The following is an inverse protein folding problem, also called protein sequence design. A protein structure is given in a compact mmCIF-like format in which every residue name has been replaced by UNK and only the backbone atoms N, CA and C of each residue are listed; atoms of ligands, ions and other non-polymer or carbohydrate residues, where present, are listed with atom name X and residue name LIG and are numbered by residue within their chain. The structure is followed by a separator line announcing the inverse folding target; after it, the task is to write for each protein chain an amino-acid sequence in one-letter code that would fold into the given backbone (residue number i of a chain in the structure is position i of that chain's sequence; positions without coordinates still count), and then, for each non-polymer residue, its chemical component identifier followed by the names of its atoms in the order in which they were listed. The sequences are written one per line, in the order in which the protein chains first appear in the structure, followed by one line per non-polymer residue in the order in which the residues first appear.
data_IF_234598251735
#
_entry.id   IF_234598251735
#
_cell.length_a   1.000
_cell.length_b   1.000
_cell.length_c   1.000
_cell.angle_alpha   90.00
_cell.angle_beta   90.00
_cell.angle_gamma   90.00
#
_symmetry.space_group_name_H-M   'P 1'
#
loop_
_entity.id
_entity.type
_entity.pdbx_description
1 polymer ?
#
# COMPACT_ATOMS: atom_id res chain seq x y z
N UNK A 1 -40.25 -38.19 84.28
CA UNK A 1 -40.75 -39.20 84.96
C UNK A 1 -41.11 -39.63 86.45
N UNK A 2 -39.70 -39.61 87.34
CA UNK A 2 -40.08 -40.00 88.24
C UNK A 2 -40.28 -38.44 89.13
N UNK A 3 -39.73 -37.62 88.81
CA UNK A 3 -40.17 -36.22 90.05
C UNK A 3 -42.05 -35.98 89.91
N UNK A 4 -42.16 -36.14 88.35
CA UNK A 4 -44.10 -36.08 88.18
C UNK A 4 -44.69 -37.10 88.85
N UNK A 5 -43.99 -38.39 88.85
CA UNK A 5 -44.86 -39.39 89.81
C UNK A 5 -44.74 -39.04 91.29
N UNK A 6 -43.60 -38.43 91.75
CA UNK A 6 -43.97 -37.75 92.98
C UNK A 6 -45.04 -36.88 93.51
N UNK A 7 -44.75 -35.43 92.25
CA UNK A 7 -45.70 -34.20 92.50
C UNK A 7 -46.98 -34.84 92.72
N UNK A 8 -47.00 -36.13 91.40
CA UNK A 8 -48.58 -36.57 91.78
C UNK A 8 -49.45 -36.99 92.59
N UNK A 9 -48.65 -38.15 93.66
CA UNK A 9 -48.67 -38.25 94.96
C UNK A 9 -49.19 -37.58 96.00
N UNK A 10 -48.07 -35.75 95.92
CA UNK A 10 -48.03 -35.13 96.94
C UNK A 10 -49.51 -34.49 96.52
N UNK A 11 -49.56 -34.01 95.29
CA UNK A 11 -51.21 -33.48 94.76
C UNK A 11 -52.26 -34.53 94.94
N UNK A 12 -52.32 -36.03 94.93
CA UNK A 12 -53.29 -37.00 95.07
C UNK A 12 -53.78 -36.56 96.91
N UNK A 13 -52.48 -36.42 97.88
CA UNK A 13 -52.37 -36.23 99.01
C UNK A 13 -53.39 -35.17 100.05
N UNK A 14 -53.46 -34.17 98.63
CA UNK A 14 -54.08 -32.58 98.88
C UNK A 14 -55.31 -32.68 98.58
N UNK A 15 -56.15 -33.76 97.95
CA UNK A 15 -57.38 -33.62 97.81
C UNK A 15 -58.71 -33.65 98.60
N UNK A 16 -59.47 -33.11 98.77
CA UNK A 16 -60.73 -33.29 100.10
C UNK A 16 -60.68 -35.18 100.09
N UNK A 17 -61.81 -35.18 100.96
CA UNK A 17 -62.10 -36.73 101.20
C UNK A 17 -63.10 -36.87 101.09
N UNK A 18 -63.45 -38.14 100.07
CA UNK A 18 -64.87 -38.56 99.79
C UNK A 18 -66.06 -38.44 100.31
N UNK A 19 -66.40 -38.66 101.41
CA UNK A 19 -67.19 -38.36 102.13
C UNK A 19 -68.15 -36.83 102.75
N UNK A 20 -67.59 -35.86 102.36
CA UNK A 20 -68.11 -34.62 102.46
C UNK A 20 -68.82 -33.86 100.81
N UNK A 21 -69.99 -34.33 100.95
CA UNK A 21 -70.96 -33.41 99.92
C UNK A 21 -70.55 -32.16 99.15
N UNK A 22 -70.05 -31.45 100.25
CA UNK A 22 -70.28 -30.14 99.76
C UNK A 22 -68.92 -29.46 99.41
N UNK A 23 -68.01 -30.40 99.31
CA UNK A 23 -66.53 -30.41 98.79
C UNK A 23 -66.61 -31.08 97.15
N UNK A 24 -67.14 -31.84 96.76
CA UNK A 24 -67.18 -32.97 95.79
C UNK A 24 -66.83 -31.73 94.26
N UNK A 25 -67.57 -30.72 94.45
CA UNK A 25 -67.53 -29.95 93.06
C UNK A 25 -65.83 -29.44 93.20
N UNK A 26 -65.37 -29.00 94.26
CA UNK A 26 -63.99 -28.83 94.67
C UNK A 26 -63.07 -29.72 93.86
N UNK A 27 -63.10 -31.05 94.41
CA UNK A 27 -62.28 -31.75 94.09
C UNK A 27 -62.43 -32.65 92.39
N UNK A 28 -63.74 -32.56 91.80
CA UNK A 28 -63.81 -32.52 90.29
C UNK A 28 -62.81 -31.49 89.60
N UNK A 29 -62.96 -30.17 90.24
CA UNK A 29 -62.19 -29.02 89.39
C UNK A 29 -60.86 -29.34 89.77
N UNK A 30 -60.53 -29.67 90.64
CA UNK A 30 -59.24 -29.98 90.75
C UNK A 30 -58.50 -31.04 89.92
N UNK A 31 -59.31 -32.31 90.03
CA UNK A 31 -58.84 -33.54 89.45
C UNK A 31 -58.98 -32.60 87.61
N UNK A 32 -59.97 -32.24 87.13
CA UNK A 32 -59.97 -31.90 85.57
C UNK A 32 -58.95 -30.89 85.29
N UNK A 33 -58.30 -30.13 86.56
CA UNK A 33 -57.07 -28.94 86.01
C UNK A 33 -55.85 -30.23 86.02
N UNK A 34 -55.76 -31.02 86.80
CA UNK A 34 -54.61 -32.04 87.25
C UNK A 34 -54.81 -32.71 85.38
N UNK A 35 -55.58 -33.15 85.16
CA UNK A 35 -55.72 -33.95 84.14
C UNK A 35 -55.29 -33.13 82.30
N UNK A 36 -56.15 -31.84 82.51
CA UNK A 36 -55.64 -31.10 81.35
C UNK A 36 -53.75 -30.40 81.78
N UNK A 37 -53.10 -30.19 82.90
CA UNK A 37 -52.31 -30.19 82.68
C UNK A 37 -50.94 -31.32 82.28
N UNK A 38 -51.72 -32.62 82.43
CA UNK A 38 -50.84 -34.26 82.16
C UNK A 38 -51.35 -33.68 80.45
N UNK A 39 -52.58 -33.79 80.29
CA UNK A 39 -52.30 -33.69 78.57
C UNK A 39 -52.13 -32.76 78.28
N UNK A 40 -52.12 -31.27 78.38
CA UNK A 40 -50.73 -30.49 78.00
C UNK A 40 -49.09 -30.82 77.70
N UNK A 41 -49.11 -31.38 78.62
CA UNK A 41 -47.88 -32.19 78.80
C UNK A 41 -47.14 -33.01 77.77
N UNK A 42 -48.20 -33.96 77.78
CA UNK A 42 -47.99 -34.95 76.22
C UNK A 42 -47.92 -34.27 75.39
N UNK A 43 -48.83 -33.26 75.02
CA UNK A 43 -49.18 -32.53 74.08
C UNK A 43 -47.88 -32.01 73.34
N UNK A 44 -46.87 -31.63 74.28
CA UNK A 44 -46.00 -30.89 74.63
C UNK A 44 -44.72 -31.66 73.82
N UNK A 45 -44.87 -33.10 74.67
CA UNK A 45 -43.98 -34.24 73.75
C UNK A 45 -44.17 -34.74 72.90
N UNK A 46 -45.44 -34.63 72.59
CA UNK A 46 -45.69 -34.86 70.68
C UNK A 46 -44.95 -33.95 69.60
N UNK A 47 -45.39 -32.27 70.09
CA UNK A 47 -44.89 -31.59 69.76
C UNK A 47 -43.78 -31.27 69.32
N UNK A 48 -42.88 -31.68 70.10
CA UNK A 48 -41.30 -31.65 70.46
C UNK A 48 -40.60 -33.03 69.39
N UNK A 49 -41.72 -34.09 69.72
CA UNK A 49 -41.45 -35.12 68.64
C UNK A 49 -41.69 -35.02 67.16
N UNK A 50 -42.29 -34.22 66.91
CA UNK A 50 -42.79 -33.93 65.24
C UNK A 50 -42.34 -32.79 64.68
N UNK A 51 -41.73 -31.66 66.11
CA UNK A 51 -40.62 -30.32 65.33
C UNK A 51 -39.30 -31.50 64.75
N UNK A 52 -39.27 -32.48 65.77
CA UNK A 52 -37.86 -33.12 65.36
C UNK A 52 -38.17 -34.21 63.87
N UNK A 53 -39.06 -34.22 63.81
CA UNK A 53 -39.58 -34.91 63.07
C UNK A 53 -39.47 -33.62 61.54
N UNK A 54 -40.75 -32.91 61.91
CA UNK A 54 -40.53 -31.49 60.47
C UNK A 54 -38.59 -31.26 60.36
N UNK A 55 -37.89 -31.07 61.00
CA UNK A 55 -36.92 -30.61 61.14
C UNK A 55 -35.71 -31.73 59.98
N UNK A 56 -36.04 -32.96 60.19
CA UNK A 56 -35.48 -33.95 59.52
C UNK A 56 -35.86 -34.31 57.82
N UNK A 57 -37.32 -33.94 58.11
CA UNK A 57 -38.14 -34.09 56.49
C UNK A 57 -37.71 -32.78 56.10
N UNK A 58 -37.44 -30.96 56.63
CA UNK A 58 -36.74 -30.43 55.76
C UNK A 58 -35.98 -30.60 55.60
N UNK A 59 -34.54 -31.01 56.17
CA UNK A 59 -33.50 -31.58 55.32
C UNK A 59 -33.02 -32.33 54.35
N UNK A 60 -34.72 -33.36 54.49
CA UNK A 60 -34.48 -34.34 53.23
C UNK A 60 -34.86 -33.35 52.00
N UNK A 61 -35.91 -32.50 52.08
CA UNK A 61 -36.34 -32.12 51.26
C UNK A 61 -35.20 -30.92 50.46
N UNK A 62 -34.54 -30.45 51.42
CA UNK A 62 -33.62 -29.80 50.73
C UNK A 62 -32.32 -30.25 49.92
N UNK A 63 -31.75 -31.80 50.50
CA UNK A 63 -31.01 -32.50 49.79
C UNK A 63 -31.81 -33.04 48.43
N UNK A 64 -32.97 -33.34 48.55
CA UNK A 64 -33.67 -33.58 47.37
C UNK A 64 -33.40 -32.42 46.13
N UNK A 65 -33.77 -31.03 46.57
CA UNK A 65 -34.32 -30.34 45.41
C UNK A 65 -32.45 -29.27 45.29
N UNK A 66 -31.56 -29.71 46.39
CA UNK A 66 -29.81 -29.43 45.82
C UNK A 66 -29.59 -30.84 44.42
N UNK A 67 -29.55 -31.98 44.67
CA UNK A 67 -30.05 -33.26 43.56
C UNK A 67 -30.43 -32.62 42.70
N UNK A 68 -31.85 -32.20 42.58
CA UNK A 68 -32.57 -31.66 41.37
C UNK A 68 -31.86 -30.33 40.79
N UNK A 69 -31.61 -29.48 41.72
CA UNK A 69 -30.89 -28.67 40.75
C UNK A 69 -29.38 -29.04 40.03
N UNK A 70 -28.53 -29.82 40.89
CA UNK A 70 -27.13 -30.49 40.34
C UNK A 70 -27.37 -31.15 38.47
N UNK A 71 -28.72 -31.62 38.90
CA UNK A 71 -29.05 -32.28 37.73
C UNK A 71 -29.62 -31.27 36.47
N UNK A 72 -30.36 -30.59 37.01
CA UNK A 72 -30.82 -29.65 35.89
C UNK A 72 -29.66 -28.51 35.64
N UNK A 73 -28.73 -28.25 36.22
CA UNK A 73 -27.70 -27.32 36.06
C UNK A 73 -26.44 -28.42 35.02
N UNK A 74 -26.11 -29.65 35.35
CA UNK A 74 -25.70 -30.17 34.32
C UNK A 74 -26.18 -30.13 32.85
N UNK A 75 -27.61 -30.95 32.83
CA UNK A 75 -28.64 -30.74 31.51
C UNK A 75 -28.26 -29.10 31.03
N UNK A 76 -28.03 -28.24 31.72
CA UNK A 76 -28.05 -27.09 31.26
C UNK A 76 -26.54 -26.94 30.55
N UNK A 77 -25.75 -27.12 31.00
CA UNK A 77 -24.21 -26.79 30.95
C UNK A 77 -24.13 -27.63 29.50
N UNK A 78 -24.42 -28.76 29.75
CA UNK A 78 -24.57 -29.41 28.02
C UNK A 78 -25.24 -28.96 27.21
N UNK A 79 -26.06 -28.13 27.32
CA UNK A 79 -26.74 -27.64 26.02
C UNK A 79 -26.39 -26.64 26.15
N UNK A 80 -25.51 -25.59 26.91
CA UNK A 80 -24.87 -24.46 27.02
C UNK A 80 -23.49 -24.91 25.96
N UNK A 81 -22.51 -25.97 25.97
CA UNK A 81 -21.39 -26.02 25.38
C UNK A 81 -21.86 -26.66 23.84
N UNK A 82 -22.67 -27.52 23.94
CA UNK A 82 -23.49 -27.45 22.34
C UNK A 82 -23.67 -26.40 21.39
N UNK A 83 -24.41 -25.34 22.28
CA UNK A 83 -24.85 -24.10 21.79
C UNK A 83 -23.05 -23.14 20.89
N UNK A 84 -22.23 -23.46 22.39
CA UNK A 84 -21.25 -22.14 21.98
C UNK A 84 -20.28 -23.11 21.00
N UNK A 85 -20.13 -24.68 21.14
CA UNK A 85 -19.23 -25.23 19.95
C UNK A 85 -20.13 -24.61 18.70
N UNK A 86 -21.41 -24.94 18.58
CA UNK A 86 -22.20 -23.91 17.57
C UNK A 86 -21.79 -22.57 16.96
N UNK A 87 -21.75 -21.49 18.04
CA UNK A 87 -21.00 -20.42 17.68
C UNK A 87 -19.88 -20.25 17.73
N UNK A 88 -19.22 -20.97 17.93
CA UNK A 88 -17.37 -21.11 17.85
C UNK A 88 -16.90 -21.49 16.10
N UNK A 89 -17.71 -22.63 15.77
CA UNK A 89 -17.47 -23.06 14.47
C UNK A 89 -17.89 -21.77 13.33
N UNK A 90 -19.06 -21.07 13.67
CA UNK A 90 -19.49 -20.00 12.62
C UNK A 90 -18.67 -19.08 13.31
N UNK A 91 -17.74 -18.51 14.31
CA UNK A 91 -16.87 -17.29 14.41
C UNK A 91 -16.00 -17.75 13.92
N UNK A 92 -15.16 -19.06 13.61
CA UNK A 92 -14.10 -20.22 12.73
C UNK A 92 -14.66 -19.50 11.64
N UNK A 93 -15.47 -19.28 10.86
CA UNK A 93 -15.97 -19.38 9.26
C UNK A 93 -15.67 -17.83 9.38
N UNK A 94 -16.36 -17.39 10.13
CA UNK A 94 -16.37 -15.76 9.71
C UNK A 94 -14.65 -15.20 9.63
N UNK A 95 -13.82 -15.50 10.67
CA UNK A 95 -12.74 -15.14 10.66
C UNK A 95 -11.73 -15.94 9.62
N UNK A 96 -12.10 -16.94 9.01
CA UNK A 96 -11.13 -17.46 7.44
C UNK A 96 -12.20 -16.76 6.53
N UNK A 97 -13.16 -16.23 6.46
CA UNK A 97 -13.33 -15.53 5.29
C UNK A 97 -12.87 -14.46 5.41
N UNK A 98 -12.95 -13.27 6.84
CA UNK A 98 -11.79 -12.55 6.85
C UNK A 98 -10.57 -12.41 6.32
N UNK A 99 -9.91 -13.15 7.10
CA UNK A 99 -8.52 -13.58 6.52
C UNK A 99 -8.28 -13.44 4.97
N UNK A 100 -9.52 -14.26 4.57
CA UNK A 100 -9.12 -14.87 2.58
C UNK A 100 -9.44 -13.29 2.13
N UNK A 101 -10.63 -12.29 3.13
CA UNK A 101 -11.11 -11.02 2.25
C UNK A 101 -9.78 -9.94 2.24
N UNK A 102 -9.08 -9.73 3.61
CA UNK A 102 -7.96 -9.31 3.83
C UNK A 102 -6.83 -9.60 3.02
N UNK A 103 -6.69 -11.21 2.79
CA UNK A 103 -5.76 -11.29 1.51
C UNK A 103 -5.68 -10.96 -0.03
N UNK A 104 -7.24 -10.53 -0.17
CA UNK A 104 -7.82 -10.38 -1.50
C UNK A 104 -7.60 -9.16 -1.95
N UNK A 105 -8.08 -8.88 -0.63
CA UNK A 105 -7.94 -6.66 -0.27
C UNK A 105 -6.60 -5.96 -0.55
N UNK A 106 -5.05 -6.96 -0.23
CA UNK A 106 -3.63 -7.08 -0.19
C UNK A 106 -3.09 -7.28 -1.17
N UNK A 107 -3.64 -8.00 -2.11
CA UNK A 107 -3.27 -8.59 -3.62
C UNK A 107 -3.73 -7.15 -4.58
N UNK A 108 -4.99 -6.70 -4.26
CA UNK A 108 -6.02 -5.80 -4.79
C UNK A 108 -4.95 -4.05 -4.67
N UNK A 109 -4.40 -4.21 -3.15
CA UNK A 109 -3.87 -2.93 -2.94
C UNK A 109 -2.40 -2.93 -3.82
N UNK A 110 -1.98 -3.83 -4.88
CA UNK A 110 -0.52 -3.94 -5.36
C UNK A 110 -0.99 -3.69 -6.31
N UNK A 111 -1.70 -3.90 -7.19
CA UNK A 111 -2.72 -3.32 -8.34
C UNK A 111 -3.74 -2.26 -8.54
N UNK A 112 -3.32 -1.27 -7.59
CA UNK A 112 -5.05 -0.38 -7.34
C UNK A 112 -5.47 -0.20 -8.99
N UNK A 113 -4.67 0.76 -10.07
CA UNK A 113 -5.19 0.91 -11.03
C UNK A 113 -5.41 -0.16 -12.02
N UNK A 114 -5.21 -1.12 -11.89
CA UNK A 114 -5.47 -2.02 -12.72
C UNK A 114 -4.96 -2.63 -13.95
N UNK A 115 -3.62 -1.88 -14.05
CA UNK A 115 -3.20 -1.86 -15.48
C UNK A 115 -2.54 -3.23 -15.10
N UNK A 116 -2.37 -3.96 -16.43
CA UNK A 116 -2.18 -5.45 -16.92
C UNK A 116 -0.32 -4.75 -16.89
N UNK A 117 0.13 -5.48 -16.15
CA UNK A 117 1.92 -5.61 -15.50
C UNK A 117 2.25 -6.34 -16.81
N UNK A 118 3.57 -5.47 -17.75
CA UNK A 118 4.23 -6.71 -18.48
C UNK A 118 5.56 -7.40 -17.77
N UNK A 119 5.34 -8.89 -18.36
CA UNK A 119 6.45 -9.86 -17.38
C UNK A 119 7.50 -9.48 -17.54
N UNK A 120 8.16 -9.35 -16.26
CA UNK A 120 9.66 -8.77 -16.07
C UNK A 120 9.99 -10.11 -15.91
N UNK A 121 11.09 -10.74 -16.70
CA UNK A 121 11.72 -11.71 -16.65
C UNK A 121 12.83 -11.75 -16.14
N UNK A 122 13.88 -11.04 -16.00
CA UNK A 122 14.36 -10.57 -14.74
C UNK A 122 14.18 -11.06 -13.59
N UNK A 123 12.94 -10.62 -13.03
CA UNK A 123 12.31 -10.76 -11.81
C UNK A 123 12.24 -12.55 -11.74
N UNK A 124 11.57 -12.59 -12.62
CA UNK A 124 10.67 -14.24 -12.55
C UNK A 124 11.87 -15.20 -12.61
N UNK A 125 13.18 -15.15 -13.21
CA UNK A 125 14.52 -15.78 -13.03
C UNK A 125 15.27 -15.75 -11.72
N UNK A 126 15.16 -14.10 -11.22
CA UNK A 126 15.47 -14.24 -9.51
C UNK A 126 14.85 -14.61 -8.43
N UNK A 127 13.90 -15.13 -8.75
CA UNK A 127 12.91 -15.35 -7.55
C UNK A 127 12.75 -16.77 -8.11
N UNK A 128 13.16 -17.55 -6.86
CA UNK A 128 12.87 -19.29 -7.52
C UNK A 128 11.53 -19.41 -7.03
N UNK A 129 10.60 -18.92 -6.11
CA UNK A 129 9.34 -19.34 -6.08
C UNK A 129 8.45 -18.58 -7.29
N UNK A 130 9.05 -17.91 -8.34
CA UNK A 130 8.34 -17.22 -9.50
C UNK A 130 7.54 -19.24 -10.37
N UNK A 131 6.92 -18.61 -11.60
CA UNK A 131 6.34 -19.53 -12.27
C UNK A 131 7.44 -19.96 -13.11
N UNK A 132 8.66 -19.61 -13.31
CA UNK A 132 9.47 -20.15 -13.94
C UNK A 132 9.54 -21.43 -13.62
N UNK A 133 10.48 -21.95 -11.93
CA UNK A 133 10.43 -22.88 -11.27
C UNK A 133 9.38 -23.68 -10.72
N UNK A 134 8.48 -22.99 -10.54
CA UNK A 134 7.80 -23.64 -10.08
C UNK A 134 6.13 -23.50 -10.58
N UNK A 135 5.98 -24.16 -11.80
CA UNK A 135 4.74 -23.41 -12.73
C UNK A 135 3.43 -23.88 -11.69
N UNK A 136 2.48 -23.41 -12.30
CA UNK A 136 1.47 -23.57 -11.64
C UNK A 136 0.46 -24.13 -12.76
N UNK A 137 -0.56 -25.59 -11.72
CA UNK A 137 -1.00 -26.43 -13.13
C UNK A 137 -2.42 -26.31 -13.65
N UNK A 138 -2.42 -25.33 -13.11
CA UNK A 138 -4.15 -24.10 -13.82
C UNK A 138 -3.55 -23.22 -15.26
N UNK A 139 -2.75 -23.21 -15.54
CA UNK A 139 -1.55 -22.68 -16.42
C UNK A 139 -1.04 -23.74 -17.09
N UNK A 140 -1.39 -25.39 -17.64
CA UNK A 140 -1.19 -26.03 -18.09
C UNK A 140 0.76 -26.42 -18.96
N UNK A 141 1.18 -25.07 -18.41
CA UNK A 141 2.57 -25.28 -19.49
C UNK A 141 3.58 -25.64 -18.34
N UNK A 142 3.72 -27.03 -18.53
CA UNK A 142 5.19 -27.55 -17.85
C UNK A 142 6.49 -27.93 -18.81
N UNK A 143 7.53 -27.47 -18.67
CA UNK A 143 8.51 -27.14 -19.70
C UNK A 143 9.29 -28.58 -19.22
N UNK A 144 9.19 -29.43 -18.43
CA UNK A 144 9.73 -30.19 -17.89
C UNK A 144 8.94 -32.23 -18.54
N UNK A 145 7.25 -31.63 -19.00
CA UNK A 145 6.94 -32.61 -18.98
C UNK A 145 6.99 -33.63 -20.24
N UNK A 146 8.41 -33.08 -20.97
CA UNK A 146 8.83 -33.71 -22.40
C UNK A 146 9.99 -34.02 -22.55
N UNK A 147 10.75 -34.20 -21.25
CA UNK A 147 11.78 -34.49 -20.71
C UNK A 147 12.72 -35.27 -21.33
N UNK A 148 11.91 -36.59 -21.46
CA UNK A 148 12.24 -38.08 -21.99
C UNK A 148 12.34 -37.85 -23.80
N UNK A 149 11.53 -36.96 -24.21
CA UNK A 149 11.74 -37.21 -25.91
C UNK A 149 13.24 -36.63 -25.76
N UNK A 150 13.79 -35.66 -25.03
CA UNK A 150 15.08 -35.14 -25.74
C UNK A 150 16.19 -36.12 -24.80
N UNK A 151 15.72 -37.30 -24.29
CA UNK A 151 16.96 -38.06 -23.37
C UNK A 151 17.34 -38.99 -25.06
N UNK A 152 18.72 -38.44 -25.20
CA UNK A 152 19.09 -38.73 -27.14
C UNK A 152 20.03 -40.36 -26.51
N UNK A 153 19.13 -41.20 -26.63
CA UNK A 153 20.07 -42.74 -26.65
C UNK A 153 20.18 -43.05 -28.21
N UNK A 154 21.58 -42.65 -28.44
CA UNK A 154 22.17 -43.04 -29.98
C UNK A 154 23.35 -44.13 -29.43
N UNK A 155 23.30 -45.28 -30.43
CA UNK A 155 24.43 -45.97 -30.89
C UNK A 155 25.54 -45.04 -31.27
N UNK A 156 25.92 -44.86 -31.83
CA UNK A 156 26.94 -43.49 -32.15
C UNK A 156 27.36 -42.76 -31.15
N UNK A 157 26.77 -42.80 -29.93
CA UNK A 157 27.58 -41.90 -29.09
C UNK A 157 28.05 -42.81 -28.24
N UNK A 158 27.66 -44.57 -27.96
CA UNK A 158 27.99 -45.23 -27.05
C UNK A 158 28.96 -46.52 -27.26
N UNK A 159 29.17 -46.42 -28.74
CA UNK A 159 30.49 -47.54 -28.97
C UNK A 159 31.01 -46.73 -30.10
N UNK A 160 32.37 -47.44 -29.85
CA UNK A 160 33.66 -46.45 -31.21
C UNK A 160 33.24 -46.85 -32.39
N UNK A 161 33.08 -47.81 -32.73
CA UNK A 161 32.62 -48.02 -34.09
C UNK A 161 31.68 -46.76 -34.84
N UNK A 162 30.44 -46.63 -34.10
CA UNK A 162 29.44 -45.65 -34.09
C UNK A 162 29.65 -44.10 -33.89
N UNK A 163 31.36 -43.35 -33.04
CA UNK A 163 31.93 -42.47 -33.40
C UNK A 163 32.70 -42.49 -34.57
N UNK A 164 33.46 -43.52 -35.14
CA UNK A 164 34.01 -43.16 -36.38
C UNK A 164 32.73 -43.24 -37.70
N UNK A 165 31.73 -43.86 -37.23
CA UNK A 165 30.90 -43.49 -38.39
C UNK A 165 30.38 -41.99 -38.24
N UNK A 166 30.09 -41.70 -37.24
CA UNK A 166 29.98 -39.99 -37.03
C UNK A 166 30.76 -39.37 -37.76
N UNK A 167 32.36 -39.41 -37.60
CA UNK A 167 33.52 -38.80 -38.04
C UNK A 167 33.70 -38.68 -39.17
N UNK A 168 33.20 -39.99 -40.14
CA UNK A 168 33.44 -39.88 -41.37
C UNK A 168 32.22 -39.35 -42.21
N UNK A 169 31.11 -39.23 -41.34
CA UNK A 169 29.70 -37.76 -41.94
C UNK A 169 30.03 -36.75 -41.65
N UNK A 170 31.13 -36.12 -41.45
CA UNK A 170 31.84 -34.77 -40.39
C UNK A 170 32.53 -34.66 -42.08
N UNK A 171 32.34 -33.05 -42.32
CA UNK A 171 33.16 -32.85 -43.64
C UNK A 171 34.70 -32.35 -43.00
N UNK A 172 35.80 -32.92 -43.49
CA UNK A 172 36.97 -32.42 -43.15
C UNK A 172 37.53 -31.14 -42.40
N UNK A 173 36.98 -29.80 -42.57
CA UNK A 173 37.05 -29.33 -41.80
C UNK A 173 36.61 -29.02 -40.65
N UNK A 174 35.61 -30.14 -40.14
CA UNK A 174 35.26 -29.78 -38.74
C UNK A 174 36.33 -30.93 -38.07
N UNK A 175 36.91 -31.57 -38.39
CA UNK A 175 37.89 -32.61 -38.20
C UNK A 175 39.53 -32.14 -38.04
N UNK A 176 39.65 -31.21 -39.34
CA UNK A 176 41.03 -31.28 -39.30
C UNK A 176 40.90 -29.35 -39.30
N UNK A 177 41.96 -28.96 -38.77
CA UNK A 177 42.06 -27.22 -38.85
C UNK A 177 42.33 -26.72 -40.36
N UNK A 178 41.66 -26.45 -40.91
CA UNK A 178 41.65 -25.33 -41.78
C UNK A 178 42.58 -23.72 -41.82
N UNK A 179 43.94 -23.88 -41.96
CA UNK A 179 44.66 -22.79 -41.79
C UNK A 179 44.75 -22.23 -42.98
N UNK A 180 44.09 -21.24 -43.36
CA UNK A 180 43.71 -20.24 -44.05
C UNK A 180 43.50 -18.39 -43.65
N UNK A 181 44.92 -18.42 -44.63
CA UNK A 181 45.40 -16.95 -44.32
C UNK A 181 44.44 -15.76 -44.94
N UNK A 182 43.63 -15.52 -44.37
CA UNK A 182 42.61 -14.47 -45.23
C UNK A 182 43.04 -13.53 -45.98
N UNK A 183 42.15 -14.19 -46.74
CA UNK A 183 42.76 -13.19 -48.46
C UNK A 183 41.59 -12.07 -48.30
N UNK A 184 42.30 -10.58 -48.44
CA UNK A 184 41.81 -9.25 -48.87
C UNK A 184 40.48 -9.36 -49.42
N UNK A 185 39.12 -9.12 -49.22
CA UNK A 185 38.10 -9.17 -49.97
C UNK A 185 38.42 -8.04 -51.10
N UNK A 186 39.26 -7.02 -50.70
CA UNK A 186 38.96 -5.48 -51.28
C UNK A 186 40.22 -4.86 -50.66
N UNK A 187 40.99 -4.74 -51.89
CA UNK A 187 42.88 -3.79 -51.71
C UNK A 187 42.42 -2.79 -50.99
N UNK A 188 41.29 -2.14 -52.35
CA UNK A 188 40.86 -0.71 -52.52
C UNK A 188 39.66 -0.55 -51.34
N UNK A 189 39.53 0.64 -51.16
CA UNK A 189 38.74 1.00 -50.11
C UNK A 189 37.74 1.64 -51.44
N UNK A 190 36.32 2.39 -50.77
CA UNK A 190 35.12 3.08 -51.85
C UNK A 190 35.68 4.46 -52.14
N UNK A 191 36.59 5.02 -51.35
CA UNK A 191 37.39 6.14 -52.71
C UNK A 191 38.64 5.64 -53.60
N UNK A 192 38.83 4.89 -53.70
CA UNK A 192 39.93 4.26 -54.49
C UNK A 192 41.17 4.08 -53.34
N UNK A 193 41.46 4.54 -52.93
CA UNK A 193 42.70 4.71 -51.69
C UNK A 193 42.87 2.84 -51.66
N UNK A 194 44.55 3.05 -51.29
CA UNK A 194 45.13 1.12 -50.77
C UNK A 194 44.71 1.00 -49.66
N UNK A 195 44.09 -0.24 -48.92
CA UNK A 195 43.76 -0.25 -47.52
C UNK A 195 45.29 -0.05 -46.57
N UNK A 196 45.77 0.31 -45.29
CA UNK A 196 46.31 0.12 -44.84
C UNK A 196 47.69 -1.21 -44.70
N UNK A 197 47.06 -2.69 -44.79
CA UNK A 197 48.17 -4.06 -45.00
C UNK A 197 48.67 -3.92 -46.67
N UNK A 198 47.55 -3.29 -47.57
CA UNK A 198 47.80 -3.26 -49.01
C UNK A 198 49.16 -2.15 -49.14
N UNK A 199 48.91 -1.06 -48.39
CA UNK A 199 49.93 0.10 -48.56
C UNK A 199 51.46 -0.34 -48.51
N UNK A 200 52.09 -1.08 -47.56
CA UNK A 200 52.98 -1.82 -47.35
C UNK A 200 53.44 -2.54 -48.57
N UNK A 201 52.85 -3.33 -48.81
CA UNK A 201 52.86 -4.39 -49.94
C UNK A 201 53.03 -3.49 -51.01
N UNK A 202 52.79 -2.72 -51.56
CA UNK A 202 52.71 -1.62 -52.67
C UNK A 202 54.09 -0.64 -52.95
N UNK A 203 54.34 0.28 -51.57
CA UNK A 203 55.45 0.51 -51.12
C UNK A 203 56.62 -0.10 -51.42
N UNK A 204 56.86 -1.61 -50.98
CA UNK A 204 57.79 -2.70 -51.04
C UNK A 204 57.90 -2.93 -52.48
N UNK A 205 57.06 -3.00 -53.37
CA UNK A 205 56.98 -2.98 -54.78
C UNK A 205 57.68 -1.77 -55.78
N UNK A 206 57.19 -0.81 -55.09
CA UNK A 206 58.61 0.74 -55.41
C UNK A 206 59.61 1.02 -54.94
N UNK A 207 59.66 0.44 -54.18
CA UNK A 207 61.65 0.13 -53.29
C UNK A 207 61.76 -1.08 -54.43
N UNK A 208 61.47 -1.71 -54.25
CA UNK A 208 62.02 -2.73 -55.10
C UNK A 208 62.25 -2.42 -56.77
N UNK A 209 61.21 -1.70 -57.30
CA UNK A 209 61.46 -1.36 -58.42
C UNK A 209 62.58 -0.23 -58.72
N UNK A 210 62.76 1.03 -57.62
CA UNK A 210 63.38 1.96 -57.66
C UNK A 210 64.70 1.52 -57.25
N UNK A 211 65.00 0.27 -56.04
CA UNK A 211 66.46 -0.55 -56.47
C UNK A 211 67.11 -1.25 -57.63
N UNK A 212 66.21 -1.80 -58.33
CA UNK A 212 66.20 -2.26 -59.77
C UNK A 212 66.90 -1.61 -60.62
N UNK A 213 66.08 -0.47 -60.51
CA UNK A 213 66.46 1.00 -61.60
C UNK A 213 67.85 1.41 -60.56
N UNK A 214 68.31 1.60 -59.83
CA UNK A 214 69.11 2.20 -59.66
C UNK A 214 70.67 1.02 -59.60
N UNK A 215 70.31 -0.14 -59.38
CA UNK A 215 70.91 -1.21 -59.92
C UNK A 215 71.29 -1.18 -61.41
N UNK A 216 70.86 -1.40 -62.25
CA UNK A 216 70.47 -0.88 -63.40
C UNK A 216 71.65 0.40 -63.94
N UNK A 217 71.11 1.18 -63.35
CA UNK A 217 71.58 3.22 -63.41
C UNK A 217 73.23 3.00 -63.32
N UNK A 218 73.76 2.69 -64.53
CA UNK A 218 74.93 3.04 -63.91
C UNK A 218 75.54 4.32 -64.10
N UNK A 219 76.49 5.03 -63.21
CA UNK A 219 76.27 6.02 -62.81
C UNK A 219 77.02 7.06 -63.72
N UNK A 220 76.08 8.25 -64.37
CA UNK A 220 75.87 9.44 -64.94
C UNK A 220 76.61 10.76 -64.26
N UNK A 221 77.50 11.07 -64.64
CA UNK A 221 78.63 12.47 -63.97
C UNK A 221 77.26 13.61 -64.51
N UNK A 222 77.20 13.92 -63.17
CA UNK A 222 76.06 15.33 -63.22
C UNK A 222 76.95 16.57 -63.46
N UNK A 223 76.32 16.78 -64.83
CA UNK A 223 76.76 17.99 -65.72
C UNK A 223 76.29 19.45 -64.40
N UNK A 224 77.27 20.28 -64.20
CA UNK A 224 77.05 21.29 -63.58
C UNK A 224 75.52 22.18 -64.14
N UNK A 225 74.62 23.11 -63.32
CA UNK A 225 73.54 23.88 -63.72
C UNK A 225 74.36 25.11 -64.21
N UNK A 226 74.08 25.34 -65.43
CA UNK A 226 74.58 26.82 -66.41
C UNK A 226 73.79 28.17 -65.62
N UNK A 227 73.12 28.24 -65.01
CA UNK A 227 72.13 29.02 -64.90
C UNK A 227 71.14 28.79 -63.37
N UNK A 228 70.91 30.32 -62.72
CA UNK A 228 70.21 30.37 -61.34
C UNK A 228 69.02 30.90 -62.07
N UNK A 229 67.73 29.95 -61.91
CA UNK A 229 66.53 30.60 -62.41
C UNK A 229 66.01 30.54 -61.16
N UNK A 230 65.44 31.81 -60.86
CA UNK A 230 64.61 32.39 -59.54
C UNK A 230 63.60 31.80 -59.64
N UNK A 231 62.71 31.30 -58.69
CA UNK A 231 61.69 30.50 -58.59
C UNK A 231 60.31 31.28 -57.78
N UNK A 232 59.08 32.31 -58.44
CA UNK A 232 58.56 32.79 -57.68
C UNK A 232 57.72 32.54 -56.29
N UNK A 233 57.55 33.84 -55.32
CA UNK A 233 57.10 33.04 -54.23
C UNK A 233 55.63 33.08 -54.07
N UNK A 234 55.35 31.86 -53.63
CA UNK A 234 53.59 31.61 -54.09
C UNK A 234 53.10 32.89 -53.13
N UNK A 235 51.60 32.92 -53.81
CA UNK A 235 50.72 34.02 -53.15
C UNK A 235 49.89 33.44 -51.88
N UNK A 236 50.14 34.78 -50.75
CA UNK A 236 49.97 34.04 -49.09
C UNK A 236 48.12 33.73 -49.04
N UNK A 237 48.07 32.34 -47.92
CA UNK A 237 46.73 32.71 -47.18
C UNK A 237 45.63 33.70 -46.83
N UNK A 238 44.94 33.28 -47.16
CA UNK A 238 43.65 33.84 -46.17
C UNK A 238 43.98 33.73 -45.20
N UNK A 239 43.95 34.99 -43.73
CA UNK A 239 43.73 34.87 -42.34
C UNK A 239 42.71 34.08 -41.99
N UNK A 240 43.10 33.01 -41.00
CA UNK A 240 41.86 32.15 -40.23
C UNK A 240 40.99 33.18 -38.99
N UNK A 241 40.00 33.16 -39.36
CA UNK A 241 39.37 34.08 -38.37
C UNK A 241 39.32 33.97 -37.15
N UNK A 242 39.43 35.35 -35.82
CA UNK A 242 40.22 35.13 -34.88
C UNK A 242 39.10 35.07 -34.22
N UNK A 243 38.61 34.54 -33.15
CA UNK A 243 37.58 35.14 -31.66
C UNK A 243 37.63 36.28 -31.00
N UNK A 244 37.23 37.28 -31.33
CA UNK A 244 37.77 38.27 -30.17
C UNK A 244 37.75 38.02 -28.73
N UNK A 245 38.33 37.49 -28.24
CA UNK A 245 38.63 37.39 -26.41
C UNK A 245 38.26 38.51 -26.08
N UNK A 246 36.92 38.40 -25.65
CA UNK A 246 36.95 39.44 -24.31
C UNK A 246 37.62 39.49 -23.49
N UNK A 247 37.43 41.17 -22.74
CA UNK A 247 38.61 41.16 -21.51
C UNK A 247 38.11 40.65 -20.79
N UNK A 248 39.45 39.91 -19.74
CA UNK A 248 39.33 38.84 -18.82
C UNK A 248 38.29 39.33 -17.37
N UNK A 249 38.29 40.52 -17.62
CA UNK A 249 37.27 41.42 -16.48
C UNK A 249 35.72 41.10 -17.07
N UNK A 250 35.27 41.39 -18.04
CA UNK A 250 34.28 41.08 -18.80
C UNK A 250 33.45 40.10 -18.23
N UNK A 251 34.28 38.88 -18.65
CA UNK A 251 34.47 37.36 -18.53
C UNK A 251 34.12 37.03 -16.62
N UNK A 252 34.77 37.30 -16.27
CA UNK A 252 34.51 37.57 -14.30
C UNK A 252 33.62 37.89 -13.92
N UNK A 253 32.81 39.21 -14.80
CA UNK A 253 31.62 39.71 -14.40
C UNK A 253 30.41 39.38 -14.78
N UNK A 254 30.74 38.31 -16.34
CA UNK A 254 29.46 37.83 -16.12
C UNK A 254 29.49 36.32 -15.72
N UNK A 255 30.43 36.11 -15.27
CA UNK A 255 30.82 34.55 -14.80
C UNK A 255 29.94 34.90 -13.41
N UNK A 256 30.07 35.99 -12.58
CA UNK A 256 29.48 36.68 -11.00
C UNK A 256 28.00 36.74 -11.35
N UNK A 257 27.56 36.84 -12.26
CA UNK A 257 25.91 37.27 -12.88
C UNK A 257 25.45 35.85 -12.82
N UNK A 258 25.63 35.14 -14.07
CA UNK A 258 25.42 33.43 -13.82
C UNK A 258 25.52 32.80 -12.43
N UNK A 259 26.66 33.17 -11.95
CA UNK A 259 26.11 32.48 -9.98
C UNK A 259 25.49 33.04 -9.34
N UNK A 260 24.68 34.42 -9.33
CA UNK A 260 23.69 34.86 -8.83
C UNK A 260 22.52 34.95 -9.55
N UNK A 261 22.39 34.58 -10.69
CA UNK A 261 21.57 33.86 -11.18
C UNK A 261 20.87 32.61 -10.51
N UNK A 262 22.16 31.50 -10.68
CA UNK A 262 22.18 30.12 -9.85
C UNK A 262 21.90 30.20 -8.28
N UNK A 263 22.08 30.97 -7.47
CA UNK A 263 21.88 31.39 -6.25
C UNK A 263 19.93 31.64 -6.39
N UNK A 264 19.62 32.84 -7.07
CA UNK A 264 18.48 33.30 -6.96
C UNK A 264 17.40 31.91 -7.24
N UNK A 265 17.58 31.18 -8.95
CA UNK A 265 16.69 30.00 -8.76
C UNK A 265 16.85 29.05 -7.53
N UNK A 266 17.79 28.95 -7.30
CA UNK A 266 18.09 28.10 -6.04
C UNK A 266 17.03 28.33 -4.75
N UNK A 267 17.23 29.42 -5.01
CA UNK A 267 16.49 30.16 -3.46
C UNK A 267 15.23 29.96 -3.66
N UNK A 268 14.79 30.47 -5.35
CA UNK A 268 12.57 30.30 -5.67
C UNK A 268 12.45 28.69 -5.26
N UNK A 269 13.01 27.99 -5.96
CA UNK A 269 12.60 26.38 -5.64
C UNK A 269 13.07 25.86 -3.98
N UNK A 270 13.75 26.49 -3.43
CA UNK A 270 13.91 25.95 -1.71
C UNK A 270 12.40 26.77 -0.94
N UNK A 271 12.33 28.07 -1.33
CA UNK A 271 10.76 28.79 -1.06
C UNK A 271 10.02 28.30 -1.24
N UNK A 272 9.91 27.59 -2.64
CA UNK A 272 8.68 26.59 -2.93
C UNK A 272 8.57 25.61 -2.29
N UNK A 273 9.79 24.70 -2.26
CA UNK A 273 9.66 23.61 -1.46
C UNK A 273 9.22 23.92 0.14
N UNK A 274 9.91 25.00 0.87
CA UNK A 274 9.38 25.51 2.26
C UNK A 274 7.83 25.68 2.33
N UNK A 275 7.05 26.63 1.35
CA UNK A 275 5.57 26.49 1.28
C UNK A 275 4.71 25.21 0.56
N UNK A 276 5.40 24.75 -0.03
CA UNK A 276 4.37 23.34 0.03
C UNK A 276 4.78 22.06 0.96
N UNK A 277 5.48 22.62 1.94
CA UNK A 277 5.94 22.46 2.94
C UNK A 277 5.08 22.27 4.38
N UNK A 278 4.95 23.20 4.52
CA UNK A 278 3.79 24.45 5.10
C UNK A 278 2.47 24.01 5.11
N UNK A 279 1.79 24.40 4.03
CA UNK A 279 0.71 23.35 3.41
C UNK A 279 0.53 22.16 3.23
N UNK A 280 1.08 21.23 3.67
CA UNK A 280 0.78 20.21 4.02
C UNK A 280 1.54 19.31 5.05
N UNK A 281 1.79 20.13 6.15
CA UNK A 281 2.44 20.08 7.36
C UNK A 281 1.02 18.94 8.61
N UNK A 282 0.02 19.65 8.22
CA UNK A 282 -0.87 19.04 8.88
C UNK A 282 -1.20 17.65 8.60
N UNK A 283 -0.97 16.95 7.15
CA UNK A 283 -1.54 15.51 6.58
C UNK A 283 0.13 15.20 6.98
N UNK A 284 1.36 15.70 6.79
CA UNK A 284 2.89 15.02 7.36
C UNK A 284 2.71 14.71 9.50
N UNK A 285 1.98 15.66 9.59
CA UNK A 285 2.17 15.04 11.21
C UNK A 285 0.52 13.90 11.53
N UNK A 286 -0.08 14.08 10.46
CA UNK A 286 -1.49 12.85 10.57
C UNK A 286 -0.41 11.79 9.85
N UNK A 287 0.16 11.31 9.12
CA UNK A 287 0.94 10.19 8.68
C UNK A 287 1.98 9.60 9.57
N UNK A 288 2.93 10.50 10.11
CA UNK A 288 3.76 10.19 11.29
C UNK A 288 3.40 9.78 12.04
N UNK A 289 1.77 10.32 12.97
CA UNK A 289 1.27 9.91 14.15
C UNK A 289 0.50 8.58 14.20
N UNK A 290 -0.06 7.96 12.68
CA UNK A 290 -0.32 7.16 12.35
C UNK A 290 0.20 5.77 12.32
N UNK A 291 1.49 5.90 12.88
CA UNK A 291 2.03 4.92 12.77
C UNK A 291 2.39 4.27 14.19
N UNK A 292 2.31 4.77 15.13
CA UNK A 292 2.82 4.24 16.41
C UNK A 292 1.55 4.17 17.42
N UNK A 293 -0.03 4.36 17.24
CA UNK A 293 -1.02 3.95 17.90
C UNK A 293 -1.65 3.02 18.07
N UNK A 294 -1.67 2.57 19.36
CA UNK A 294 -3.25 1.79 19.65
C UNK A 294 -4.54 1.79 19.94
N UNK A 295 -5.20 0.90 19.44
CA UNK A 295 -6.70 1.09 19.07
C UNK A 295 -7.93 2.13 19.30
N UNK A 296 -7.59 2.43 20.98
CA UNK A 296 -8.43 3.99 21.39
C UNK A 296 -7.95 5.37 21.13
N UNK A 297 -6.64 5.25 20.94
CA UNK A 297 -5.61 6.65 20.23
C UNK A 297 -6.16 6.86 19.26
N UNK A 298 -6.22 6.11 17.91
CA UNK A 298 -6.88 5.62 16.81
C UNK A 298 -8.43 6.27 16.18
N UNK A 299 -9.45 6.13 17.79
CA UNK A 299 -10.42 6.80 17.78
C UNK A 299 -10.40 7.82 17.98
N UNK A 300 -10.11 8.22 19.13
CA UNK A 300 -9.62 10.13 19.40
C UNK A 300 -8.80 11.03 18.32
N UNK A 301 -7.99 10.25 17.61
CA UNK A 301 -7.64 10.70 16.25
C UNK A 301 -8.83 11.08 15.01
N UNK A 302 -9.35 10.03 14.76
CA UNK A 302 -10.37 9.83 13.87
C UNK A 302 -11.77 11.61 14.38
N UNK A 303 -11.87 11.62 15.35
CA UNK A 303 -12.30 12.63 15.78
C UNK A 303 -11.78 13.87 15.69
N UNK A 304 -10.15 13.87 15.95
CA UNK A 304 -9.33 15.00 15.62
C UNK A 304 -9.97 15.34 14.53
N UNK A 305 -9.69 14.31 13.44
CA UNK A 305 -9.51 14.11 11.95
C UNK A 305 -10.88 15.27 11.67
N UNK A 306 -11.75 14.43 12.02
CA UNK A 306 -13.23 15.20 11.87
C UNK A 306 -13.54 16.53 11.80
N UNK A 307 -12.94 17.17 13.04
CA UNK A 307 -12.94 18.19 13.30
C UNK A 307 -11.84 18.88 12.45
N UNK A 308 -10.95 18.93 12.37
CA UNK A 308 -9.85 19.62 11.37
C UNK A 308 -10.43 19.71 9.75
N UNK A 309 -11.17 18.60 9.35
CA UNK A 309 -11.53 18.68 7.94
C UNK A 309 -12.80 19.74 7.98
N UNK A 310 -13.74 19.76 9.05
CA UNK A 310 -14.60 20.43 9.21
C UNK A 310 -14.15 22.17 9.19
N UNK A 311 -12.47 22.54 10.40
CA UNK A 311 -12.18 23.71 10.11
C UNK A 311 -11.86 24.15 8.99
N UNK A 312 -11.02 23.02 7.83
CA UNK A 312 -10.84 23.57 6.59
C UNK A 312 -11.98 23.69 5.73
N UNK A 313 -13.24 22.68 5.95
CA UNK A 313 -14.46 23.46 5.08
C UNK A 313 -14.38 24.74 5.11
N UNK A 314 -14.80 25.27 6.10
CA UNK A 314 -15.11 26.51 7.25
C UNK A 314 -14.51 27.90 6.59
N UNK A 315 -13.08 27.08 6.68
CA UNK A 315 -11.54 28.18 5.70
C UNK A 315 -12.26 28.31 4.34
N UNK A 316 -12.06 27.31 3.40
CA UNK A 316 -12.45 27.19 2.34
C UNK A 316 -14.07 28.42 1.75
N UNK A 317 -14.69 27.94 2.84
CA UNK A 317 -16.28 28.66 2.78
C UNK A 317 -16.37 30.63 2.96
N UNK A 318 -14.97 30.92 3.89
CA UNK A 318 -14.74 31.98 4.06
C UNK A 318 -13.81 32.25 2.90
N UNK A 319 -12.98 31.64 2.38
CA UNK A 319 -11.79 32.33 1.52
C UNK A 319 -13.24 32.50 -0.18
N UNK A 320 -13.59 31.30 -0.24
CA UNK A 320 -15.01 31.51 -1.13
C UNK A 320 -15.49 32.86 -0.90
N UNK A 321 -16.01 33.57 0.34
CA UNK A 321 -16.79 34.33 0.52
C UNK A 321 -16.17 35.72 0.19
N UNK A 322 -15.25 35.65 0.65
CA UNK A 322 -13.93 36.42 0.66
C UNK A 322 -13.87 37.19 -0.75
N UNK A 323 -13.69 35.56 -1.61
CA UNK A 323 -13.55 36.18 -2.72
C UNK A 323 -14.92 36.59 -3.81
N UNK A 324 -15.92 36.12 -3.33
CA UNK A 324 -17.06 36.73 -3.65
C UNK A 324 -17.41 38.43 -3.86
N UNK A 325 -16.86 38.59 -2.44
CA UNK A 325 -16.73 39.85 -2.12
C UNK A 325 -15.58 40.97 -2.90
N UNK A 326 -14.66 40.61 -2.64
CA UNK A 326 -14.06 41.07 -3.63
C UNK A 326 -14.15 41.06 -4.82
N UNK A 327 -14.48 40.32 -5.48
CA UNK A 327 -15.28 40.38 -7.15
C UNK A 327 -16.58 40.88 -7.01
N UNK A 328 -17.33 40.94 -6.10
CA UNK A 328 -18.59 42.03 -6.11
C UNK A 328 -18.40 43.21 -5.97
N UNK A 329 -17.29 43.84 -5.16
CA UNK A 329 -16.93 45.30 -5.21
C UNK A 329 -15.83 45.39 -5.79
N UNK A 330 -15.18 44.81 -6.62
CA UNK A 330 -14.31 45.32 -8.15
C UNK A 330 -15.17 45.03 -9.73
N UNK A 331 -16.17 44.46 -9.33
CA UNK A 331 -17.33 44.49 -10.44
C UNK A 331 -17.93 45.91 -10.08
N UNK A 332 -18.34 46.31 -8.87
CA UNK A 332 -19.31 47.09 -8.71
C UNK A 332 -18.34 48.82 -8.82
N UNK A 333 -17.07 48.89 -8.72
CA UNK A 333 -15.82 49.61 -8.94
C UNK A 333 -15.84 49.79 -10.62
N UNK A 334 -15.19 48.83 -11.36
CA UNK A 334 -15.14 48.58 -12.81
C UNK A 334 -16.30 49.11 -14.02
N UNK A 335 -17.69 48.32 -13.43
CA UNK A 335 -18.62 48.64 -14.08
C UNK A 335 -19.68 49.79 -14.51
N UNK A 336 -19.57 50.54 -12.87
CA UNK A 336 -20.44 51.52 -12.78
C UNK A 336 -19.94 52.93 -13.49
N UNK A 337 -18.92 53.52 -14.19
CA UNK A 337 -18.71 54.43 -14.97
C UNK A 337 -18.94 53.69 -16.37
N UNK A 338 -19.09 52.50 -17.13
CA UNK A 338 -19.35 51.92 -18.22
C UNK A 338 -20.93 52.25 -18.74
N UNK A 339 -21.64 51.71 -17.30
CA UNK A 339 -23.07 52.01 -17.57
C UNK A 339 -23.55 53.51 -17.87
N UNK A 340 -22.94 54.52 -17.17
CA UNK A 340 -23.32 55.44 -17.57
C UNK A 340 -22.98 56.57 -18.72
N UNK A 341 -21.79 55.85 -19.52
CA UNK A 341 -21.15 56.41 -20.50
C UNK A 341 -21.88 55.87 -21.81
N UNK A 342 -22.40 54.62 -21.74
CA UNK A 342 -23.26 54.10 -22.95
C UNK A 342 -24.59 54.52 -22.74
N UNK A 343 -25.93 55.05 -21.88
CA UNK A 343 -26.70 56.05 -21.74
C UNK A 343 -26.50 57.27 -22.42
N UNK A 344 -25.26 57.77 -21.98
CA UNK A 344 -25.15 59.04 -22.49
C UNK A 344 -25.05 58.78 -24.08
N UNK A 345 -24.32 58.09 -24.90
CA UNK A 345 -24.34 57.83 -26.54
C UNK A 345 -25.44 57.59 -26.77
N UNK A 346 -25.89 57.03 -26.40
CA UNK A 346 -27.37 56.44 -26.63
C UNK A 346 -28.86 57.43 -27.10
N UNK A 347 -28.37 58.77 -25.65
CA UNK A 347 -29.40 59.86 -25.94
C UNK A 347 -28.73 60.45 -26.94
N UNK A 348 -27.42 60.60 -27.08
CA UNK A 348 -26.80 61.72 -27.96
C UNK A 348 -27.28 60.60 -29.87
N UNK A 349 -27.47 59.36 -30.04
CA UNK A 349 -27.46 59.24 -31.53
C UNK A 349 -29.15 58.91 -31.50
N UNK A 350 -30.09 59.13 -30.61
CA UNK A 350 -31.60 59.27 -30.75
C UNK A 350 -31.66 60.87 -31.49
N UNK A 351 -30.98 61.77 -30.41
CA UNK A 351 -31.00 63.30 -31.21
C UNK A 351 -30.58 63.62 -32.15
N UNK A 352 -29.43 63.31 -32.71
CA UNK A 352 -28.71 62.93 -34.37
C UNK A 352 -30.02 62.71 -35.13
N UNK A 353 -30.62 61.04 -35.09
CA UNK A 353 -31.44 60.44 -35.97
C UNK A 353 -32.75 61.50 -35.91
N UNK A 354 -33.52 62.25 -34.88
CA UNK A 354 -34.60 62.47 -34.64
C UNK A 354 -33.83 64.26 -35.72
N UNK A 355 -32.66 65.18 -35.34
CA UNK A 355 -32.10 65.99 -36.39
C UNK A 355 -32.00 65.82 -38.14
N UNK A 356 -31.72 64.43 -38.23
CA UNK A 356 -31.59 63.92 -39.70
C UNK A 356 -33.10 63.52 -40.17
N UNK A 357 -34.29 63.28 -39.09
CA UNK A 357 -35.51 63.10 -39.54
C UNK A 357 -36.33 64.29 -40.45
N UNK A 358 -35.76 65.50 -39.31
CA UNK A 358 -36.13 67.30 -39.38
C UNK A 358 -35.87 67.51 -40.87
N UNK A 359 -34.62 66.78 -41.08
CA UNK A 359 -33.44 68.00 -42.29
C UNK A 359 -33.95 67.04 -43.60
N UNK A 360 -34.57 65.53 -43.65
CA UNK A 360 -35.21 65.14 -44.48
C UNK A 360 -36.80 65.58 -44.98
N UNK A 361 -37.47 65.80 -44.02
CA UNK A 361 -38.70 66.38 -43.87
C UNK A 361 -39.00 67.91 -44.95
N UNK A 362 -37.58 69.15 -44.12
CA UNK A 362 -37.53 70.14 -44.97
C UNK A 362 -36.88 70.02 -46.79
N UNK A 363 -36.37 68.55 -46.83
CA UNK A 363 -35.88 68.57 -48.15
C UNK A 363 -36.56 67.95 -49.10
N UNK A 364 -38.07 67.92 -48.65
CA UNK A 364 -39.26 67.00 -49.59
C UNK A 364 -40.40 68.01 -49.50
N UNK A 365 -39.91 69.96 -48.96
CA UNK A 365 -40.70 70.55 -49.50
C UNK A 365 -40.12 71.87 -49.64
N UNK A 366 -39.49 71.70 -50.52
CA UNK A 366 -38.72 72.74 -51.53
C UNK A 366 -38.69 71.76 -52.74
#
# INVERSE_FOLDING_TARGET
MIERAREKRAWEASLSALSDTSQFEKRRKMMNEMERKEWAFREQEIEKLQEIRLEVLKELLRKREENQNEVNMKHLNARWSKLQEGKEAKMAKIQRTHVSTIRKLVGKRKNIEGKLERRNIIKDYSDYASQVYGPLSRLGCFPDNNSEDFVVKNYYLNTYEGLVELESCLPDFVTQPQIRAPKPKVITTKAGFLKRAARLDYELAEVHKALLDKKNKVLEVKKPPRFLQRNPIPQPRLPTPTLEMTSNEEEEMEMAVIYLQKLLRGRVVQNMMFEGKEKRLELIQELRTCHALQEDEKLVKKAEKQVTLALQRQRNLHEHKVFLFLFSCYFLVKFSPLILSSHSTIIIKINEMMKKKKKKKKKKKK
#
